data_IF_744689722179
#
_entry.id   IF_744689722179
#
_cell.length_a   1.000
_cell.length_b   1.000
_cell.length_c   1.000
_cell.angle_alpha   90.00
_cell.angle_beta   90.00
_cell.angle_gamma   90.00
#
_symmetry.space_group_name_H-M   'P 1'
#
loop_
_entity.id
_entity.type
_entity.pdbx_description
1 polymer ?
#
# COMPACT_ATOMS: atom_id res chain seq x y z
N UNK A 1 -6.53 -18.43 -6.78
CA UNK A 1 -6.61 -17.10 -6.31
C UNK A 1 -8.39 -17.47 -7.19
N UNK A 2 -9.47 -16.82 -6.20
CA UNK A 2 -10.60 -16.39 -7.10
C UNK A 2 -10.54 -15.27 -7.04
N UNK A 3 -10.96 -14.37 -8.01
CA UNK A 3 -11.10 -13.04 -8.42
C UNK A 3 -11.80 -12.23 -7.34
N UNK A 4 -12.79 -12.80 -6.71
CA UNK A 4 -13.58 -12.40 -5.65
C UNK A 4 -13.21 -12.05 -4.56
N UNK A 5 -11.98 -12.21 -4.10
CA UNK A 5 -10.61 -11.56 -3.13
C UNK A 5 -9.90 -10.79 -3.15
N UNK A 6 -10.02 -9.91 -4.59
CA UNK A 6 -9.19 -8.99 -4.82
C UNK A 6 -9.77 -7.61 -4.61
N UNK A 7 -9.06 -6.64 -4.09
CA UNK A 7 -9.15 -5.00 -4.13
C UNK A 7 -9.73 -4.90 -5.01
N UNK A 8 -10.97 -3.78 -4.37
CA UNK A 8 -12.05 -2.66 -5.17
C UNK A 8 -11.67 -1.14 -4.74
N UNK A 9 -10.76 -0.87 -5.76
CA UNK A 9 -9.83 0.44 -5.71
C UNK A 9 -10.72 1.09 -6.75
N UNK A 10 -10.73 2.45 -6.18
CA UNK A 10 -11.43 3.63 -6.92
C UNK A 10 -10.63 4.92 -7.07
N UNK A 11 -10.69 5.65 -7.55
CA UNK A 11 -9.65 6.53 -7.98
C UNK A 11 -10.39 7.43 -9.01
N UNK A 12 -10.70 8.76 -8.27
CA UNK A 12 -11.08 10.11 -8.99
C UNK A 12 -12.75 9.70 -9.59
N UNK A 13 -13.76 8.47 -8.70
CA UNK A 13 -14.65 7.55 -9.74
C UNK A 13 -14.53 6.70 -10.76
N UNK A 14 -13.43 6.55 -10.77
CA UNK A 14 -12.99 5.61 -11.54
C UNK A 14 -12.72 3.90 -10.96
N UNK A 15 -13.61 2.88 -11.24
CA UNK A 15 -13.02 1.95 -10.81
C UNK A 15 -12.05 0.78 -11.43
N UNK A 16 -11.29 0.61 -10.72
CA UNK A 16 -9.86 -0.03 -11.47
C UNK A 16 -10.22 -1.71 -12.12
N UNK A 17 -10.05 -1.98 -12.80
CA UNK A 17 -9.58 -3.63 -13.31
C UNK A 17 -9.25 -4.61 -12.18
N UNK A 18 -8.79 -5.66 -12.21
CA UNK A 18 -8.59 -6.08 -11.51
C UNK A 18 -6.66 -6.37 -11.50
N UNK A 19 -6.50 -5.94 -12.41
CA UNK A 19 -4.90 -5.80 -13.08
C UNK A 19 -4.24 -4.82 -12.42
N UNK A 20 -5.68 -4.02 -12.73
CA UNK A 20 -4.63 -2.67 -11.92
C UNK A 20 -4.76 -2.13 -10.58
N UNK A 21 -5.60 -2.91 -10.03
CA UNK A 21 -5.70 -2.65 -8.58
C UNK A 21 -4.58 -3.75 -7.64
N UNK A 22 -4.63 -5.03 -8.70
CA UNK A 22 -3.56 -5.62 -8.35
C UNK A 22 -1.84 -5.36 -8.65
N UNK A 23 -1.68 -4.34 -9.59
CA UNK A 23 -0.48 -3.45 -9.66
C UNK A 23 -0.17 -2.61 -8.15
N UNK A 24 -1.42 -1.91 -8.24
CA UNK A 24 -1.19 -0.80 -6.85
C UNK A 24 -0.73 -1.89 -5.43
N UNK A 25 -1.62 -2.71 -5.27
CA UNK A 25 -1.37 -3.72 -4.25
C UNK A 25 0.16 -3.89 -3.77
N UNK A 26 0.93 -4.50 -5.23
CA UNK A 26 2.62 -4.56 -5.17
C UNK A 26 3.11 -3.51 -5.26
N UNK A 27 3.07 -2.76 -5.79
CA UNK A 27 3.77 -1.15 -5.29
C UNK A 27 3.80 -0.97 -4.03
N UNK A 28 2.41 -0.80 -3.53
CA UNK A 28 2.25 -0.93 -2.13
C UNK A 28 3.07 -1.52 -1.30
N UNK A 29 3.13 -2.33 -1.45
CA UNK A 29 3.77 -4.12 -0.34
C UNK A 29 5.41 -3.80 -0.88
N UNK A 30 5.89 -3.62 -2.13
CA UNK A 30 6.83 -3.29 -2.57
C UNK A 30 7.71 -1.54 -1.60
N UNK A 31 6.74 -0.82 -1.91
CA UNK A 31 7.26 0.34 -1.06
C UNK A 31 7.20 0.38 0.20
N UNK A 32 6.46 0.15 1.08
CA UNK A 32 6.74 -0.81 2.25
C UNK A 32 7.64 -1.53 2.77
N UNK A 33 8.27 -2.10 2.43
CA UNK A 33 8.99 -3.33 2.21
C UNK A 33 10.54 -1.97 2.25
N UNK A 34 10.86 -0.99 1.27
CA UNK A 34 11.26 -0.37 1.03
C UNK A 34 11.73 0.39 1.91
N UNK A 35 10.45 1.26 2.64
CA UNK A 35 11.00 1.83 3.77
C UNK A 35 10.98 1.32 5.19
N UNK A 36 11.16 -0.31 5.49
CA UNK A 36 11.33 -0.84 6.51
C UNK A 36 12.75 -1.23 6.45
N UNK A 37 13.46 -1.55 5.24
CA UNK A 37 14.57 -1.63 4.91
C UNK A 37 15.28 -0.49 5.09
N UNK A 38 15.41 0.64 4.25
CA UNK A 38 15.95 1.63 3.72
C UNK A 38 15.50 3.06 4.61
N UNK A 39 14.62 3.07 5.13
CA UNK A 39 13.91 4.45 5.49
C UNK A 39 13.71 6.16 3.91
N UNK A 40 13.80 6.85 4.76
CA UNK A 40 13.95 8.05 3.73
C UNK A 40 15.23 8.82 4.22
N UNK A 41 15.97 8.60 5.18
CA UNK A 41 17.32 8.83 5.87
C UNK A 41 17.19 9.37 7.26
N UNK A 42 18.51 9.47 7.86
CA UNK A 42 18.48 8.94 9.65
C UNK A 42 18.28 9.92 9.95
N UNK A 43 17.85 11.68 8.94
CA UNK A 43 17.67 12.67 10.03
C UNK A 43 16.35 12.51 10.51
N UNK A 44 15.86 13.89 11.19
CA UNK A 44 14.64 13.52 11.91
C UNK A 44 13.29 13.86 11.20
N UNK A 45 13.34 14.72 9.91
CA UNK A 45 12.34 14.49 8.71
C UNK A 45 12.39 12.97 7.90
N UNK A 46 13.36 12.81 8.02
CA UNK A 46 13.61 10.93 7.11
C UNK A 46 12.65 10.13 8.04
N UNK A 47 13.56 10.01 9.64
CA UNK A 47 12.84 9.53 10.50
C UNK A 47 10.79 9.76 10.15
N UNK A 48 10.98 10.43 10.89
CA UNK A 48 9.19 11.51 10.44
C UNK A 48 8.47 11.00 9.53
N UNK A 49 8.75 10.75 8.45
CA UNK A 49 7.63 10.67 6.73
C UNK A 49 8.17 9.15 7.10
N UNK A 50 9.49 8.72 7.37
CA UNK A 50 9.51 7.06 7.17
C UNK A 50 8.18 6.15 8.41
N UNK A 51 7.89 6.40 9.38
CA UNK A 51 7.29 6.13 10.03
C UNK A 51 5.73 6.75 9.87
N UNK A 52 5.61 7.59 9.14
CA UNK A 52 4.19 8.05 8.96
C UNK A 52 3.72 7.51 7.23
N UNK A 53 4.38 7.14 6.57
CA UNK A 53 4.14 6.39 5.54
C UNK A 53 4.28 5.10 5.88
N UNK A 54 4.34 4.23 6.68
CA UNK A 54 4.71 2.94 7.15
C UNK A 54 3.03 2.51 7.69
N UNK A 55 2.94 3.96 8.71
CA UNK A 55 1.87 3.73 9.51
C UNK A 55 0.38 3.78 8.45
N UNK A 56 0.09 4.41 7.52
CA UNK A 56 -0.69 4.89 5.95
C UNK A 56 -0.08 3.28 5.42
N UNK A 57 0.15 3.21 5.23
CA UNK A 57 0.81 1.77 4.53
C UNK A 57 0.22 0.39 4.78
N UNK A 58 0.56 0.27 6.35
CA UNK A 58 0.08 -0.79 6.93
C UNK A 58 -1.80 -0.39 7.64
N UNK A 59 -2.53 0.55 7.22
CA UNK A 59 -3.76 0.69 7.01
C UNK A 59 -4.30 0.29 5.66
N UNK A 60 -3.53 0.86 4.59
CA UNK A 60 -3.86 0.67 3.54
C UNK A 60 -3.76 -1.52 3.54
N UNK A 61 -3.09 -1.60 3.35
CA UNK A 61 -2.65 -2.95 3.61
C UNK A 61 -3.94 -4.10 4.27
N UNK A 62 -4.20 -3.25 5.39
CA UNK A 62 -5.55 -4.05 6.15
C UNK A 62 -6.48 -4.23 5.79
N UNK A 63 -6.78 -2.99 4.85
CA UNK A 63 -8.22 -2.78 3.50
C UNK A 63 -8.16 -3.73 2.62
N UNK A 64 -6.70 -3.89 2.04
CA UNK A 64 -6.63 -4.26 0.99
C UNK A 64 -6.96 -6.24 1.07
N UNK A 65 -6.45 -6.50 2.53
CA UNK A 65 -6.11 -8.07 2.35
C UNK A 65 -6.91 -8.52 3.40
N UNK A 66 -8.28 -7.94 4.06
CA UNK A 66 -9.27 -8.13 4.74
C UNK A 66 -10.27 -9.08 3.99
N UNK A 67 -10.65 -10.08 4.11
CA UNK A 67 -11.59 -10.94 3.34
C UNK A 67 -13.10 -10.39 4.06
N UNK A 68 -13.50 -10.24 3.18
CA UNK A 68 -15.23 -9.84 2.94
C UNK A 68 -15.80 -11.16 3.39
#
# INVERSE_FOLDING_TARGET
>A
MSLDSEPSIIINGIQLSVAQAMSIRVAISHFKDDLEEKGLGDDKLGKALTSGYLERLSEINAIIFVKK
#
